data_IF_590679891403
#
_entry.id   IF_590679891403
#
_cell.length_a   1.000
_cell.length_b   1.000
_cell.length_c   1.000
_cell.angle_alpha   90.00
_cell.angle_beta   90.00
_cell.angle_gamma   90.00
#
_symmetry.space_group_name_H-M   'P 1'
#
loop_
_entity.id
_entity.type
_entity.pdbx_description
1 polymer ?
#
# COMPACT_ATOMS: atom_id res chain seq x y z
N UNK A 1 15.08 -3.71 -10.99
CA UNK A 1 14.17 -1.76 -11.51
C UNK A 1 13.03 -1.55 -10.91
N UNK A 2 13.06 -0.91 -10.10
CA UNK A 2 11.81 -0.44 -9.21
C UNK A 2 11.39 1.18 -9.86
N UNK A 3 10.27 0.42 -10.88
CA UNK A 3 9.79 1.88 -11.12
C UNK A 3 8.68 2.77 -10.93
N UNK A 4 9.90 4.27 -10.25
CA UNK A 4 9.32 4.63 -9.78
C UNK A 4 8.24 5.76 -10.44
N UNK A 5 6.91 5.13 -10.86
CA UNK A 5 5.59 5.98 -11.96
C UNK A 5 5.67 7.24 -10.97
N UNK A 6 5.32 8.52 -11.71
CA UNK A 6 5.36 9.34 -11.46
C UNK A 6 4.42 10.01 -10.54
N UNK A 7 3.96 10.46 -9.31
CA UNK A 7 2.45 10.54 -9.04
C UNK A 7 1.24 11.44 -9.85
N UNK A 8 2.03 12.24 -11.02
CA UNK A 8 1.25 13.15 -12.00
C UNK A 8 1.25 11.97 -13.24
N UNK A 9 1.59 10.86 -13.56
CA UNK A 9 1.69 10.27 -14.93
C UNK A 9 -0.17 10.30 -14.87
N UNK A 10 -0.70 10.22 -16.53
CA UNK A 10 -1.39 9.59 -16.91
C UNK A 10 -1.80 8.40 -16.27
N UNK A 11 -1.62 7.71 -16.53
CA UNK A 11 -1.22 5.92 -16.45
C UNK A 11 -1.60 5.79 -14.87
N UNK A 12 -0.74 6.63 -13.80
CA UNK A 12 -0.95 6.77 -12.18
C UNK A 12 -2.37 7.19 -12.24
N UNK A 13 -2.72 7.93 -12.80
CA UNK A 13 -4.36 8.69 -12.31
C UNK A 13 -5.62 7.62 -12.88
N UNK A 14 -4.94 7.07 -14.44
CA UNK A 14 -6.26 5.79 -14.45
C UNK A 14 -6.26 4.48 -14.15
N UNK A 15 -5.21 4.30 -13.15
CA UNK A 15 -4.99 3.78 -12.18
C UNK A 15 -5.99 3.60 -11.15
N UNK A 16 -6.44 4.87 -10.90
CA UNK A 16 -6.81 5.46 -9.50
C UNK A 16 -8.50 5.95 -10.00
N UNK A 17 -7.97 5.79 -11.15
CA UNK A 17 -10.01 6.31 -12.16
C UNK A 17 -10.70 5.23 -11.44
N UNK A 18 -12.13 5.34 -11.92
CA UNK A 18 -12.76 4.04 -11.76
C UNK A 18 -12.12 2.97 -13.31
N UNK A 19 -12.17 1.52 -12.96
CA UNK A 19 -11.59 0.62 -14.33
C UNK A 19 -12.19 0.85 -15.42
N UNK A 20 -13.23 1.30 -15.60
CA UNK A 20 -14.40 1.07 -16.77
C UNK A 20 -13.50 2.92 -17.46
N UNK A 21 -12.91 3.65 -17.13
CA UNK A 21 -12.52 4.91 -17.39
C UNK A 21 -11.02 4.66 -18.86
N UNK A 22 -10.18 3.51 -18.23
CA UNK A 22 -9.52 2.99 -19.19
C UNK A 22 -10.05 2.58 -20.42
N UNK A 23 -11.05 1.86 -20.63
CA UNK A 23 -11.77 1.24 -21.59
C UNK A 23 -12.46 2.57 -22.06
N UNK A 24 -12.66 3.43 -21.63
CA UNK A 24 -13.45 5.03 -22.53
C UNK A 24 -12.19 5.19 -23.13
N UNK A 25 -10.68 5.58 -22.53
CA UNK A 25 -9.55 6.31 -23.21
C UNK A 25 -9.38 5.00 -24.63
N UNK A 26 -9.69 3.60 -24.21
CA UNK A 26 -9.01 3.23 -25.36
C UNK A 26 -9.79 2.99 -26.34
N UNK A 27 -11.32 3.77 -26.15
CA UNK A 27 -12.11 3.39 -27.56
C UNK A 27 -12.26 4.99 -28.41
N UNK A 28 -11.48 6.17 -27.11
CA UNK A 28 -11.88 7.45 -27.95
C UNK A 28 -9.97 6.98 -28.78
N UNK A 29 -8.94 6.53 -28.30
CA UNK A 29 -7.94 6.56 -29.20
C UNK A 29 -7.80 5.76 -30.40
N UNK A 30 -8.79 4.16 -30.37
CA UNK A 30 -8.88 3.54 -31.41
C UNK A 30 -9.60 4.50 -32.29
N UNK A 31 -10.95 5.26 -31.82
CA UNK A 31 -12.03 5.81 -32.55
C UNK A 31 -10.73 7.03 -33.40
N UNK A 32 -10.19 7.88 -32.84
CA UNK A 32 -9.27 9.12 -33.64
C UNK A 32 -8.74 8.47 -34.80
N UNK A 33 -8.11 7.57 -34.02
CA UNK A 33 -6.77 6.86 -35.24
C UNK A 33 -7.50 6.20 -36.58
N UNK A 34 -9.00 5.63 -35.86
CA UNK A 34 -9.41 4.94 -37.43
C UNK A 34 -10.01 6.17 -37.62
N UNK A 35 -10.32 7.15 -37.77
CA UNK A 35 -11.16 8.03 -38.77
C UNK A 35 -9.86 9.20 -39.10
N UNK A 36 -8.69 9.39 -38.82
CA UNK A 36 -7.34 10.27 -38.92
C UNK A 36 -6.46 9.66 -39.52
N UNK A 37 -6.26 8.33 -39.74
CA UNK A 37 -5.34 7.68 -40.03
C UNK A 37 -5.27 7.17 -41.23
N UNK A 38 -4.70 7.57 -42.60
CA UNK A 38 -4.82 6.74 -43.71
C UNK A 38 -4.15 5.26 -43.20
N UNK A 39 -4.86 4.77 -44.34
CA UNK A 39 -5.55 3.10 -44.40
C UNK A 39 -3.76 2.49 -43.86
N UNK A 40 -3.07 2.52 -44.69
CA UNK A 40 -1.75 2.06 -44.51
C UNK A 40 -1.62 2.02 -42.39
N UNK A 41 -1.78 2.90 -42.00
CA UNK A 41 -1.47 2.91 -40.33
C UNK A 41 -2.77 3.14 -39.53
N UNK A 42 -3.85 2.49 -39.93
CA UNK A 42 -4.97 2.56 -39.25
C UNK A 42 -4.77 1.68 -37.90
N UNK A 43 -4.46 0.18 -38.59
CA UNK A 43 -4.34 -1.21 -37.95
C UNK A 43 -3.12 -0.72 -36.95
N UNK A 44 -2.36 -0.10 -37.09
CA UNK A 44 -1.10 0.18 -36.38
C UNK A 44 -1.04 1.04 -35.11
N UNK A 45 -2.34 2.37 -35.45
CA UNK A 45 -2.56 3.73 -34.71
C UNK A 45 -3.60 2.47 -33.85
N UNK A 46 -4.44 2.07 -34.45
CA UNK A 46 -5.39 1.17 -33.18
C UNK A 46 -5.14 0.47 -32.03
N UNK A 47 -4.24 -0.53 -32.08
CA UNK A 47 -3.22 -1.30 -31.56
C UNK A 47 -2.15 -0.14 -30.91
N UNK A 48 -2.19 0.96 -31.09
CA UNK A 48 -1.55 1.66 -30.09
C UNK A 48 -2.66 2.37 -29.02
N UNK A 49 -4.07 1.82 -28.61
CA UNK A 49 -4.77 1.84 -27.78
C UNK A 49 -4.20 0.52 -26.69
N UNK A 50 -4.22 -0.52 -26.71
CA UNK A 50 -3.48 -1.56 -26.09
C UNK A 50 -3.42 -1.55 -24.71
N UNK A 51 -2.48 -0.54 -24.79
CA UNK A 51 -1.79 -0.50 -23.11
C UNK A 51 -2.62 0.15 -22.65
N UNK A 52 -4.09 0.85 -22.71
CA UNK A 52 -5.04 1.56 -21.93
C UNK A 52 -6.23 0.19 -21.83
N UNK A 53 -6.22 -1.14 -22.21
CA UNK A 53 -6.41 -1.90 -22.14
C UNK A 53 -6.29 -2.80 -21.46
N UNK A 54 -4.82 -3.13 -21.42
CA UNK A 54 -4.28 -3.55 -20.02
C UNK A 54 -3.99 -2.94 -18.96
N UNK A 55 -4.48 -1.38 -18.56
CA UNK A 55 -4.10 -0.80 -17.38
C UNK A 55 -6.00 -1.10 -17.07
N UNK A 56 -6.69 -1.06 -18.28
CA UNK A 56 -8.84 -1.14 -17.63
C UNK A 56 -8.56 -2.68 -17.26
N UNK A 57 -8.00 -3.81 -17.38
CA UNK A 57 -8.01 -5.06 -16.70
C UNK A 57 -7.29 -5.08 -15.84
N UNK A 58 -6.03 -4.86 -15.49
CA UNK A 58 -5.29 -4.38 -14.29
C UNK A 58 -6.22 -3.54 -13.20
N UNK A 59 -6.59 -2.47 -13.38
CA UNK A 59 -7.59 -1.47 -12.48
C UNK A 59 -8.85 -2.83 -12.06
N UNK A 60 -9.62 -3.10 -13.23
CA UNK A 60 -10.38 -3.73 -12.48
C UNK A 60 -10.34 -4.95 -11.79
N UNK A 61 -9.50 -5.74 -11.98
CA UNK A 61 -8.93 -6.68 -11.06
C UNK A 61 -8.06 -6.60 -9.65
N UNK A 62 -8.06 -5.23 -9.56
CA UNK A 62 -7.22 -4.93 -8.45
C UNK A 62 -8.70 -4.15 -7.89
N UNK A 63 -9.78 -3.29 -8.12
CA UNK A 63 -10.72 -3.07 -7.61
C UNK A 63 -12.20 -4.04 -7.06
N UNK A 64 -11.89 -5.17 -7.76
CA UNK A 64 -12.62 -6.44 -7.73
C UNK A 64 -12.18 -6.69 -6.46
N UNK A 65 -10.64 -7.24 -6.24
CA UNK A 65 -9.91 -7.84 -4.99
C UNK A 65 -9.73 -6.94 -4.22
N UNK A 66 -10.06 -5.65 -4.28
CA UNK A 66 -10.48 -4.29 -3.32
C UNK A 66 -11.16 -4.61 -1.99
N UNK A 67 -10.84 -4.73 -0.69
CA UNK A 67 -11.88 -4.65 0.58
C UNK A 67 -12.85 -3.27 0.09
N UNK A 68 -14.22 -3.41 0.72
CA UNK A 68 -15.16 -2.65 0.63
C UNK A 68 -14.81 -1.74 1.28
N UNK A 69 -14.77 -0.22 1.24
CA UNK A 69 -15.19 0.24 2.34
C UNK A 69 -15.94 0.59 3.87
N UNK A 70 -17.03 -0.07 3.25
CA UNK A 70 -17.58 -0.55 4.76
C UNK A 70 -17.18 -1.79 5.48
N UNK A 71 -16.52 -2.73 4.77
CA UNK A 71 -15.73 -3.93 5.16
C UNK A 71 -14.59 -2.67 6.23
N UNK A 72 -13.50 -1.77 5.69
CA UNK A 72 -12.47 -1.32 6.15
C UNK A 72 -13.01 -0.64 7.78
N UNK A 73 -13.95 0.13 7.37
CA UNK A 73 -14.42 0.47 9.01
C UNK A 73 -14.79 -0.42 10.18
N UNK A 74 -15.39 -1.69 9.36
CA UNK A 74 -15.97 -2.59 10.57
C UNK A 74 -14.53 -3.42 11.06
N UNK A 75 -13.54 -3.66 10.30
CA UNK A 75 -12.14 -3.75 10.47
C UNK A 75 -11.01 -3.14 11.46
N UNK A 76 -11.12 -1.93 11.03
CA UNK A 76 -10.65 -0.41 11.90
C UNK A 76 -11.55 -0.60 13.06
N UNK A 77 -12.66 -0.79 13.40
CA UNK A 77 -13.47 -0.86 14.65
C UNK A 77 -13.39 -2.47 15.53
N UNK A 78 -13.22 -3.08 14.90
CA UNK A 78 -12.57 -4.40 15.20
C UNK A 78 -11.43 -3.98 15.58
N UNK A 79 -10.26 -3.59 15.39
CA UNK A 79 -8.85 -3.25 15.70
C UNK A 79 -8.62 -2.22 16.72
N UNK A 80 -9.75 -1.45 17.12
CA UNK A 80 -9.95 -0.45 18.42
C UNK A 80 -9.84 -1.28 19.30
N UNK A 81 -10.52 -2.23 19.33
CA UNK A 81 -11.09 -2.86 20.82
C UNK A 81 -9.91 -4.46 20.89
N UNK A 82 -9.61 -4.35 19.63
CA UNK A 82 -8.56 -5.87 19.90
C UNK A 82 -7.21 -6.10 20.83
N UNK A 83 -7.02 -6.66 21.99
CA UNK A 83 -5.48 -6.99 22.24
C UNK A 83 -4.22 -6.67 21.07
N UNK A 84 -3.49 -6.66 22.28
CA UNK A 84 -2.20 -6.68 21.35
C UNK A 84 -1.73 -8.29 20.53
N UNK A 85 -1.86 -8.79 21.59
CA UNK A 85 -1.76 -10.49 21.49
C UNK A 85 -2.44 -10.96 20.01
N UNK A 86 -3.66 -10.71 19.80
CA UNK A 86 -4.65 -10.88 18.71
C UNK A 86 -4.27 -10.02 17.42
N UNK A 87 -4.26 -9.29 17.52
CA UNK A 87 -3.70 -7.73 17.00
C UNK A 87 -2.26 -8.74 15.86
N UNK A 88 -0.92 -8.22 16.82
CA UNK A 88 0.07 -8.93 16.23
C UNK A 88 0.15 -10.13 15.81
N UNK A 89 -1.11 -11.05 16.05
CA UNK A 89 -0.71 -12.60 15.18
C UNK A 89 -1.19 -11.63 14.01
N UNK A 90 -2.32 -11.49 13.58
CA UNK A 90 -3.20 -11.54 12.51
C UNK A 90 -2.09 -10.26 11.22
N UNK A 91 -1.36 -9.53 12.32
CA UNK A 91 -0.58 -8.36 11.32
C UNK A 91 0.77 -9.39 10.91
N UNK A 92 1.43 -10.14 11.34
CA UNK A 92 2.53 -11.14 11.06
C UNK A 92 1.85 -11.93 10.18
N UNK A 93 0.38 -12.75 10.61
CA UNK A 93 0.59 -13.54 9.32
C UNK A 93 -0.11 -12.85 7.99
N UNK A 94 -0.27 -11.65 8.26
CA UNK A 94 -0.80 -11.15 6.82
C UNK A 94 0.85 -10.72 5.99
N UNK A 95 2.00 -10.86 6.81
CA UNK A 95 2.77 -10.08 6.43
C UNK A 95 3.84 -10.96 6.10
N UNK A 96 3.23 -12.72 6.45
CA UNK A 96 4.25 -13.78 5.98
C UNK A 96 3.70 -13.99 4.26
N UNK A 97 1.91 -14.31 4.15
CA UNK A 97 0.87 -14.36 3.35
C UNK A 97 1.83 -13.13 2.02
N UNK A 98 1.95 -11.66 2.48
CA UNK A 98 2.90 -11.34 1.48
C UNK A 98 4.55 -11.56 1.34
N UNK A 99 4.81 -12.45 1.67
CA UNK A 99 6.29 -13.20 1.19
C UNK A 99 7.27 -12.34 2.39
N UNK A 100 6.47 -12.13 3.33
CA UNK A 100 8.31 -11.44 4.36
C UNK A 100 8.21 -12.55 5.06
N UNK A 101 9.41 -12.64 5.57
CA UNK A 101 10.41 -13.15 6.74
C UNK A 101 10.25 -12.58 8.09
N UNK A 102 9.21 -12.64 8.76
CA UNK A 102 8.50 -11.85 9.83
C UNK A 102 9.63 -12.43 11.14
N UNK A 103 10.39 -11.53 12.08
CA UNK A 103 10.71 -11.76 13.40
C UNK A 103 10.26 -11.06 14.22
N UNK A 104 9.35 -11.08 15.32
CA UNK A 104 9.13 -10.45 16.57
C UNK A 104 10.19 -9.66 17.22
N UNK A 105 9.70 -8.55 17.60
CA UNK A 105 11.14 -7.93 18.39
C UNK A 105 10.35 -7.59 19.73
N UNK A 106 10.62 -8.08 21.05
CA UNK A 106 10.30 -7.71 22.42
C UNK A 106 10.81 -6.45 23.21
N UNK A 107 11.41 -5.76 22.62
CA UNK A 107 12.08 -4.62 22.82
C UNK A 107 12.62 -3.48 22.12
N UNK A 108 12.25 -2.45 22.50
CA UNK A 108 12.55 -0.74 21.77
C UNK A 108 11.25 -0.42 21.04
N UNK A 109 11.42 0.66 20.05
CA UNK A 109 10.10 1.03 19.58
C UNK A 109 9.49 0.15 18.44
N UNK A 110 10.57 -0.75 17.93
CA UNK A 110 9.89 -1.53 16.71
C UNK A 110 9.00 -2.88 17.51
N UNK A 111 8.00 -3.47 16.74
CA UNK A 111 7.77 -4.91 16.88
C UNK A 111 7.69 -5.93 15.85
N UNK A 112 8.01 -5.56 14.81
CA UNK A 112 8.62 -6.63 14.19
C UNK A 112 9.96 -6.21 13.31
N UNK A 113 10.64 -7.35 12.92
CA UNK A 113 12.18 -6.94 11.60
C UNK A 113 11.10 -8.03 10.44
N UNK A 114 10.41 -6.96 9.58
CA UNK A 114 10.16 -8.13 8.16
C UNK A 114 11.60 -8.03 7.42
N UNK A 115 11.85 -8.96 6.62
CA UNK A 115 12.97 -8.83 5.55
C UNK A 115 12.07 -9.49 4.02
N UNK A 116 12.48 -8.95 3.19
CA UNK A 116 12.35 -9.36 2.07
C UNK A 116 13.25 -8.68 0.79
N UNK A 117 13.28 -9.54 -0.05
CA UNK A 117 15.01 -9.48 -0.45
C UNK A 117 15.91 -9.09 -0.40
N UNK A 118 16.78 -9.33 0.66
CA UNK A 118 17.39 -9.19 1.44
C UNK A 118 17.46 -7.54 1.74
N UNK A 119 16.57 -7.14 2.14
CA UNK A 119 16.12 -5.58 2.41
C UNK A 119 15.26 -5.89 3.87
N UNK A 120 16.10 -5.34 5.29
CA UNK A 120 15.34 -5.70 6.35
C UNK A 120 14.52 -3.90 6.75
N UNK A 121 13.27 -3.84 7.40
CA UNK A 121 12.35 -2.87 7.80
C UNK A 121 11.98 -3.48 9.17
N UNK A 122 12.19 -2.20 9.83
CA UNK A 122 11.30 -2.45 11.21
C UNK A 122 10.32 -1.71 11.21
N UNK A 123 9.13 -2.19 11.87
CA UNK A 123 7.44 -1.89 12.08
C UNK A 123 7.69 -1.69 13.34
N UNK A 124 6.43 -1.27 13.86
CA UNK A 124 6.58 -0.08 14.68
C UNK A 124 4.97 -0.08 15.01
N UNK A 125 4.29 -1.26 15.87
CA UNK A 125 2.96 -1.02 16.20
C UNK A 125 2.76 -0.59 17.52
N UNK A 126 3.56 -0.10 18.41
CA UNK A 126 3.52 0.02 19.62
C UNK A 126 2.49 1.40 20.00
N UNK A 127 2.03 2.01 19.22
CA UNK A 127 0.91 3.11 19.65
C UNK A 127 -0.14 3.02 18.45
N UNK A 128 -0.35 2.44 18.00
CA UNK A 128 -1.60 2.00 16.70
C UNK A 128 -2.44 2.33 17.12
N UNK A 129 -3.01 2.10 18.71
CA UNK A 129 -4.49 2.32 19.07
C UNK A 129 -4.71 4.13 19.76
N UNK A 130 -3.32 5.00 19.29
CA UNK A 130 -3.45 6.14 19.79
C UNK A 130 -4.29 7.22 19.13
N UNK A 131 -4.72 7.93 19.71
CA UNK A 131 -5.41 9.23 18.79
C UNK A 131 -4.47 9.62 17.47
N UNK A 132 -3.01 10.25 17.96
CA UNK A 132 -2.40 11.14 17.42
C UNK A 132 -1.01 10.28 17.75
N UNK A 133 -0.22 10.67 16.54
CA UNK A 133 1.22 9.34 16.60
C UNK A 133 1.82 10.86 16.20
N UNK A 134 2.96 11.31 17.12
CA UNK A 134 3.75 12.35 17.29
C UNK A 134 5.01 12.09 16.76
N UNK A 135 6.07 13.11 16.11
CA UNK A 135 7.23 13.00 15.70
C UNK A 135 8.29 12.32 16.11
N UNK A 136 7.96 12.61 17.84
CA UNK A 136 8.73 11.30 18.73
C UNK A 136 9.42 10.24 18.48
N UNK A 137 8.06 9.84 18.77
CA UNK A 137 8.07 8.22 18.38
C UNK A 137 8.47 7.71 17.43
N UNK A 138 8.19 8.86 15.82
CA UNK A 138 9.45 8.13 14.63
C UNK A 138 10.50 8.45 14.79
N UNK A 139 11.41 9.48 15.34
CA UNK A 139 12.57 9.80 15.56
C UNK A 139 13.40 8.68 16.40
N UNK A 140 12.76 8.03 17.60
CA UNK A 140 12.99 6.96 17.83
C UNK A 140 13.23 5.82 17.25
N UNK A 141 11.97 5.69 16.05
CA UNK A 141 12.15 4.16 15.48
C UNK A 141 13.00 4.46 14.27
N UNK A 142 13.31 5.77 14.34
CA UNK A 142 14.18 6.14 13.35
C UNK A 142 15.91 5.51 13.78
N UNK A 143 16.37 6.30 15.24
CA UNK A 143 17.14 6.50 15.85
C UNK A 143 17.57 4.10 15.79
N UNK A 144 16.76 3.71 16.49
CA UNK A 144 17.14 2.14 15.87
C UNK A 144 17.04 1.30 14.62
N UNK A 145 16.29 2.15 13.72
CA UNK A 145 16.75 1.77 12.48
C UNK A 145 18.08 2.14 12.04
N UNK A 146 18.41 3.40 12.45
CA UNK A 146 19.93 3.60 12.35
C UNK A 146 20.92 2.63 12.92
N UNK A 147 20.83 2.38 14.28
CA UNK A 147 21.52 1.72 14.84
C UNK A 147 21.77 -0.01 14.43
N UNK A 148 20.53 -0.26 13.99
CA UNK A 148 20.42 -1.69 13.36
C UNK A 148 20.74 -1.86 11.67
N UNK A 149 21.17 -0.65 10.86
CA UNK A 149 21.34 -0.42 9.72
C UNK A 149 20.22 -1.54 8.59
N UNK A 150 18.84 -0.93 9.20
CA UNK A 150 17.69 -1.35 8.74
C UNK A 150 17.68 -0.77 7.42
N UNK A 151 17.24 -1.36 6.25
CA UNK A 151 16.95 -0.74 5.07
C UNK A 151 15.80 0.74 5.30
N UNK A 152 14.55 0.05 6.39
CA UNK A 152 13.85 0.86 5.90
C UNK A 152 12.97 1.18 7.54
N UNK A 153 12.15 2.27 7.71
CA UNK A 153 11.47 1.39 9.29
C UNK A 153 9.85 1.88 8.79
N UNK A 154 8.81 1.47 9.53
CA UNK A 154 7.32 1.65 9.52
C UNK A 154 6.56 1.89 10.27
N UNK A 155 5.85 2.81 10.32
CA UNK A 155 5.33 3.44 11.74
C UNK A 155 3.55 2.98 11.49
N UNK A 156 2.68 1.92 12.50
CA UNK A 156 1.54 1.60 12.14
C UNK A 156 0.67 2.57 12.68
N UNK A 157 -0.40 3.44 12.63
CA UNK A 157 -1.43 4.16 13.34
C UNK A 157 -3.04 3.62 12.90
N UNK A 158 -3.95 3.57 13.58
CA UNK A 158 -5.65 3.73 13.39
C UNK A 158 -5.67 5.04 13.90
N UNK A 159 -4.79 6.13 14.59
CA UNK A 159 -5.66 6.88 14.93
C UNK A 159 -4.59 7.84 13.46
N UNK A 160 -4.42 9.70 13.67
CA UNK A 160 -3.88 10.62 12.75
C UNK A 160 -2.09 10.37 13.02
N UNK A 161 -1.24 10.70 11.94
CA UNK A 161 0.05 11.11 12.34
C UNK A 161 -0.03 12.76 12.42
N UNK A 162 0.50 13.54 13.53
CA UNK A 162 0.68 14.86 13.41
C UNK A 162 1.38 15.34 12.03
N UNK A 163 1.11 16.63 12.03
CA UNK A 163 1.91 17.22 10.74
C UNK A 163 3.40 16.89 11.33
N UNK A 164 4.13 17.42 12.12
CA UNK A 164 5.53 17.50 12.27
C UNK A 164 6.16 15.47 11.95
N UNK A 165 5.33 14.90 11.98
CA UNK A 165 5.14 13.49 12.02
C UNK A 165 5.18 13.13 10.64
N UNK A 166 4.30 13.51 9.58
CA UNK A 166 4.46 13.48 8.39
C UNK A 166 5.52 14.27 7.92
N UNK A 167 5.81 15.23 8.01
CA UNK A 167 7.39 15.72 7.05
C UNK A 167 8.23 15.07 7.70
N UNK A 168 8.73 14.75 8.84
CA UNK A 168 9.73 13.58 9.68
C UNK A 168 10.01 12.41 8.53
N UNK A 169 8.63 11.83 7.85
CA UNK A 169 8.40 10.93 7.43
C UNK A 169 8.68 10.56 5.87
N UNK A 170 8.40 12.11 5.12
CA UNK A 170 8.79 12.21 4.17
C UNK A 170 10.20 13.11 3.76
N UNK A 171 10.84 13.27 5.14
CA UNK A 171 12.12 13.40 4.72
C UNK A 171 12.84 12.24 4.93
N UNK A 172 12.86 10.71 5.70
CA UNK A 172 13.35 10.09 6.35
C UNK A 172 12.96 8.83 5.31
N UNK A 173 14.16 7.52 5.14
CA UNK A 173 13.39 6.22 4.58
C UNK A 173 12.71 5.81 5.63
N UNK A 174 11.02 6.39 5.98
CA UNK A 174 9.69 5.84 6.75
C UNK A 174 8.69 5.73 6.23
N UNK A 175 7.97 4.97 6.67
CA UNK A 175 6.49 4.25 5.85
C UNK A 175 5.79 4.87 7.08
N UNK A 176 4.94 5.59 6.51
CA UNK A 176 3.54 5.87 7.67
C UNK A 176 2.57 4.76 7.13
N UNK A 177 1.54 3.69 7.61
CA UNK A 177 0.69 3.02 7.56
C UNK A 177 -0.72 3.34 8.46
N UNK A 178 -1.75 3.66 7.75
CA UNK A 178 -2.68 4.00 8.37
C UNK A 178 -3.79 3.17 8.71
N UNK A 179 -4.91 3.49 9.41
CA UNK A 179 -5.81 2.83 9.36
C UNK A 179 -6.53 1.93 8.42
N UNK A 180 -6.49 2.33 7.21
CA UNK A 180 -6.88 1.47 6.10
C UNK A 180 -5.73 0.17 5.45
N UNK A 181 -4.69 0.76 6.08
CA UNK A 181 -3.53 -0.54 5.54
C UNK A 181 -3.53 -1.05 6.47
N UNK A 182 -4.08 -0.88 7.83
CA UNK A 182 -4.09 -1.80 9.15
C UNK A 182 -5.57 -2.82 8.97
N UNK A 183 -6.30 -2.23 8.74
CA UNK A 183 -7.76 -3.12 7.92
C UNK A 183 -7.51 -4.10 6.72
N UNK A 184 -6.56 -3.59 6.15
CA UNK A 184 -6.26 -4.96 4.99
C UNK A 184 -5.21 -5.87 5.49
N UNK A 185 -4.52 -5.58 6.61
CA UNK A 185 -3.62 -6.67 7.07
C UNK A 185 -4.36 -7.48 8.03
N UNK A 186 -5.14 -6.44 9.03
CA UNK A 186 -6.39 -7.49 9.28
C UNK A 186 -6.90 -9.07 8.45
N UNK A 187 -7.83 -8.28 7.32
CA UNK A 187 -8.52 -9.02 6.32
C UNK A 187 -7.54 -10.16 5.71
N UNK A 188 -6.05 -9.76 5.30
CA UNK A 188 -4.96 -10.77 4.60
C UNK A 188 -4.85 -11.67 5.47
N UNK A 189 -4.48 -11.61 7.08
CA UNK A 189 -4.32 -12.07 8.12
C UNK A 189 -5.10 -13.06 8.75
N UNK A 190 -6.72 -12.54 9.05
CA UNK A 190 -7.88 -13.28 8.97
C UNK A 190 -7.98 -14.32 8.18
N UNK A 191 -7.55 -14.46 6.85
CA UNK A 191 -7.91 -15.03 5.71
C UNK A 191 -6.88 -16.16 5.54
N UNK A 192 -5.56 -15.78 6.04
CA UNK A 192 -4.50 -16.60 6.17
C UNK A 192 -4.81 -17.95 7.33
N UNK A 193 -5.00 -17.27 8.09
CA UNK A 193 -5.81 -18.42 9.62
C UNK A 193 -6.15 -19.48 9.29
N UNK A 194 -7.61 -18.99 7.76
CA UNK A 194 -8.12 -19.86 7.37
C UNK A 194 -7.98 -20.59 6.41
N UNK A 195 -6.86 -20.32 5.65
CA UNK A 195 -6.55 -21.29 4.63
C UNK A 195 -5.71 -22.52 4.87
#
# INVERSE_FOLDING_TARGET
MKFKMSEKSLFAALLRAPWWVSFLVMFAVALVAGALLPEAYKTAGMLGAFPFFVIGVMAAWRQRNAISPSRIQELVEQARVMGWRDFSVLVEEALRQQGFVVTRLNEGPADFQIEKNGRVTLVSAKRWKAATVGAEHLRELLAVRQSRDAFSCTCMSLGVFSQAAIDLANDSPMQLLGSANIAQLMHDGANALQA
#
